data_IF_459686167756
#
_entry.id   IF_459686167756
#
_cell.length_a   1.000
_cell.length_b   1.000
_cell.length_c   1.000
_cell.angle_alpha   90.00
_cell.angle_beta   90.00
_cell.angle_gamma   90.00
#
_symmetry.space_group_name_H-M   'P 1'
#
loop_
_entity.id
_entity.type
_entity.pdbx_description
1 polymer ?
#
# COMPACT_ATOMS: atom_id res chain seq x y z
N UNK A 1 -25.33 40.27 -16.30
CA UNK A 1 -24.71 40.99 -17.06
C UNK A 1 -23.75 40.17 -18.35
N UNK A 2 -23.18 40.84 -19.25
CA UNK A 2 -22.21 40.07 -20.00
C UNK A 2 -20.98 39.50 -19.68
N UNK A 3 -20.23 38.64 -20.22
CA UNK A 3 -19.15 38.13 -19.71
C UNK A 3 -18.12 39.47 -20.86
N UNK A 4 -17.39 40.00 -20.12
CA UNK A 4 -16.72 41.20 -20.85
C UNK A 4 -15.83 40.65 -22.14
N UNK A 5 -15.41 39.05 -21.89
CA UNK A 5 -15.03 38.55 -23.38
C UNK A 5 -16.44 38.42 -24.77
N UNK A 6 -17.09 38.40 -24.44
CA UNK A 6 -18.28 37.83 -25.20
C UNK A 6 -18.46 39.90 -26.43
N UNK A 7 -18.41 40.40 -25.12
CA UNK A 7 -19.65 41.56 -25.35
C UNK A 7 -19.08 42.87 -26.65
N UNK A 8 -18.03 42.17 -27.61
CA UNK A 8 -17.27 42.99 -28.75
C UNK A 8 -17.66 42.07 -29.89
N UNK A 9 -18.86 40.93 -29.63
CA UNK A 9 -18.78 40.30 -30.65
C UNK A 9 -20.06 39.90 -31.22
N UNK A 10 -20.27 40.05 -32.77
CA UNK A 10 -21.67 40.11 -33.00
C UNK A 10 -22.19 39.03 -32.71
N UNK A 11 -23.80 38.43 -33.21
CA UNK A 11 -24.34 37.44 -33.02
C UNK A 11 -24.34 36.80 -31.67
N UNK A 12 -24.32 37.21 -30.25
CA UNK A 12 -24.43 36.10 -28.86
C UNK A 12 -25.83 37.35 -28.12
N UNK A 13 -26.13 35.52 -28.09
CA UNK A 13 -27.62 35.95 -27.44
C UNK A 13 -27.59 36.37 -26.43
N UNK A 14 -27.60 37.45 -25.62
CA UNK A 14 -27.57 37.65 -24.14
C UNK A 14 -28.73 37.81 -23.51
N UNK A 15 -30.01 37.13 -24.37
CA UNK A 15 -31.15 37.55 -23.28
C UNK A 15 -31.94 35.72 -23.59
N UNK A 16 -30.90 34.83 -23.62
CA UNK A 16 -31.53 33.41 -23.71
C UNK A 16 -31.10 32.53 -22.72
N UNK A 17 -31.73 31.85 -21.93
CA UNK A 17 -31.64 30.95 -21.09
C UNK A 17 -30.50 30.01 -21.88
N UNK A 18 -29.13 29.87 -20.80
CA UNK A 18 -28.11 28.95 -20.97
C UNK A 18 -27.99 27.67 -21.08
N UNK A 19 -29.19 27.04 -20.66
CA UNK A 19 -29.78 26.05 -20.53
C UNK A 19 -31.05 25.54 -20.94
N UNK A 20 -31.36 24.63 -21.66
CA UNK A 20 -32.68 24.47 -22.00
C UNK A 20 -32.87 22.84 -21.51
N UNK A 21 -33.43 22.48 -20.36
CA UNK A 21 -33.49 21.01 -19.85
C UNK A 21 -35.23 20.90 -19.32
N UNK A 22 -35.58 19.52 -19.34
CA UNK A 22 -37.14 19.23 -18.85
C UNK A 22 -37.06 19.34 -17.83
N UNK A 23 -37.71 19.22 -16.69
CA UNK A 23 -37.77 19.64 -15.30
C UNK A 23 -37.59 18.61 -14.69
N UNK A 24 -37.10 18.52 -13.83
CA UNK A 24 -36.32 17.18 -13.40
C UNK A 24 -37.56 16.59 -12.08
N UNK A 25 -37.28 15.57 -12.34
CA UNK A 25 -38.33 14.40 -12.11
C UNK A 25 -38.00 13.59 -10.85
N UNK A 26 -38.47 13.87 -9.34
CA UNK A 26 -38.14 12.74 -8.75
C UNK A 26 -37.91 11.55 -8.86
N UNK A 27 -38.12 10.71 -10.06
CA UNK A 27 -38.08 9.48 -9.53
C UNK A 27 -36.63 8.94 -9.89
N UNK A 28 -35.61 9.33 -10.24
CA UNK A 28 -34.05 8.86 -9.83
C UNK A 28 -34.14 8.42 -8.57
N UNK A 29 -34.63 9.42 -7.44
CA UNK A 29 -34.37 9.15 -6.18
C UNK A 29 -35.39 8.02 -5.18
N UNK A 30 -35.89 7.38 -6.35
CA UNK A 30 -36.36 6.47 -5.70
C UNK A 30 -35.82 4.95 -5.56
N UNK A 31 -35.42 4.72 -4.22
CA UNK A 31 -35.13 3.13 -3.96
C UNK A 31 -35.46 1.84 -5.25
N UNK A 32 -34.69 1.69 -6.28
CA UNK A 32 -35.22 0.44 -6.91
C UNK A 32 -35.17 -0.94 -5.85
N UNK A 33 -36.54 -1.09 -5.63
CA UNK A 33 -36.24 -2.59 -4.86
C UNK A 33 -35.44 -4.02 -5.97
N UNK A 34 -34.33 -3.64 -5.97
CA UNK A 34 -34.02 -5.06 -6.25
C UNK A 34 -33.39 -6.05 -5.36
N UNK A 35 -34.11 -6.10 -4.67
CA UNK A 35 -34.29 -7.33 -3.34
C UNK A 35 -34.17 -8.60 -4.23
N UNK A 36 -33.08 -9.33 -4.60
CA UNK A 36 -33.04 -10.71 -5.28
C UNK A 36 -33.95 -11.85 -4.23
N UNK A 37 -35.06 -11.60 -4.93
CA UNK A 37 -36.18 -13.00 -4.13
C UNK A 37 -36.10 -13.94 -3.43
N UNK A 38 -36.16 -14.43 -2.00
CA UNK A 38 -35.71 -15.86 -1.67
C UNK A 38 -35.87 -16.89 -2.19
N UNK A 39 -35.23 -17.07 -3.02
CA UNK A 39 -35.33 -18.22 -3.47
C UNK A 39 -35.05 -19.33 -2.31
N UNK A 40 -36.16 -20.64 -2.32
CA UNK A 40 -36.85 -21.51 -2.04
C UNK A 40 -35.71 -22.82 -2.07
N UNK A 41 -35.29 -22.96 -3.57
CA UNK A 41 -34.13 -23.75 -3.60
C UNK A 41 -32.39 -23.53 -3.28
N UNK A 42 -32.79 -22.39 -3.13
CA UNK A 42 -31.07 -21.81 -2.40
C UNK A 42 -30.71 -21.49 -1.18
N UNK A 43 -30.03 -22.23 -0.61
CA UNK A 43 -29.78 -22.18 0.87
C UNK A 43 -28.30 -21.04 0.90
N UNK A 44 -29.12 -20.23 1.63
CA UNK A 44 -28.24 -18.72 1.35
C UNK A 44 -27.36 -18.62 2.93
N UNK A 45 -25.99 -19.06 2.59
CA UNK A 45 -25.07 -19.23 4.02
C UNK A 45 -24.07 -17.87 3.99
N UNK A 46 -24.49 -17.43 5.46
CA UNK A 46 -23.52 -16.50 5.90
C UNK A 46 -22.11 -17.13 6.72
N UNK A 47 -21.38 -16.40 5.85
CA UNK A 47 -20.02 -17.12 5.56
C UNK A 47 -19.60 -15.56 6.66
N UNK A 48 -19.03 -16.33 7.91
CA UNK A 48 -18.05 -15.70 8.82
C UNK A 48 -16.59 -15.99 8.69
N UNK A 49 -15.49 -14.48 8.10
CA UNK A 49 -14.33 -15.14 7.55
C UNK A 49 -13.69 -15.05 9.10
N UNK A 50 -13.91 -14.61 10.74
CA UNK A 50 -13.56 -14.65 11.66
C UNK A 50 -13.60 -16.53 12.11
N UNK A 51 -15.23 -17.08 12.11
CA UNK A 51 -15.34 -18.46 12.18
C UNK A 51 -14.46 -18.77 10.93
N UNK A 52 -14.40 -18.52 10.44
CA UNK A 52 -13.75 -19.77 8.99
C UNK A 52 -12.04 -19.55 9.50
N UNK A 53 -11.46 -18.29 9.86
CA UNK A 53 -10.40 -18.03 9.97
C UNK A 53 -9.70 -18.87 11.46
N UNK A 54 -10.96 -19.28 12.66
CA UNK A 54 -10.53 -19.64 13.40
C UNK A 54 -10.82 -21.20 13.14
N UNK A 55 -11.79 -22.11 12.33
CA UNK A 55 -11.12 -23.29 12.00
C UNK A 55 -10.37 -23.65 11.34
N UNK A 56 -9.41 -23.07 10.25
CA UNK A 56 -8.36 -23.17 10.02
C UNK A 56 -6.99 -22.72 11.00
N UNK A 57 -7.18 -22.01 11.67
CA UNK A 57 -5.97 -21.71 12.73
C UNK A 57 -5.08 -22.36 13.12
N UNK A 58 -3.83 -22.45 12.18
CA UNK A 58 -2.88 -23.67 13.05
C UNK A 58 -3.16 -25.13 12.64
N UNK A 59 -3.96 -25.24 11.62
CA UNK A 59 -3.83 -26.18 10.32
C UNK A 59 -2.95 -25.55 9.05
N UNK A 60 -1.98 -26.62 8.75
CA UNK A 60 -0.62 -26.35 7.82
C UNK A 60 -1.04 -27.31 6.44
N UNK A 61 -0.59 -26.95 5.15
CA UNK A 61 -0.24 -28.19 4.05
C UNK A 61 1.27 -27.69 3.76
N UNK A 62 1.84 -29.10 3.61
CA UNK A 62 3.38 -28.82 3.33
C UNK A 62 2.74 -30.67 2.41
N UNK A 63 4.50 -30.22 1.46
CA UNK A 63 4.56 -31.07 0.09
C UNK A 63 4.85 -30.59 -1.21
N UNK A 64 5.72 -31.04 -1.65
CA UNK A 64 5.98 -31.01 -3.01
C UNK A 64 5.02 -31.48 -4.15
N UNK A 65 3.73 -31.00 -4.26
CA UNK A 65 2.82 -30.99 -5.75
C UNK A 65 3.24 -30.74 -6.82
N UNK A 66 3.12 -32.09 -7.41
CA UNK A 66 3.25 -32.53 -9.46
C UNK A 66 1.83 -32.77 -9.60
N UNK A 67 0.76 -31.31 -10.00
CA UNK A 67 -0.52 -31.53 -10.65
C UNK A 67 -0.46 -31.69 -12.19
N UNK A 68 0.57 -31.82 -12.72
CA UNK A 68 0.82 -33.00 -14.02
C UNK A 68 0.16 -34.02 -14.22
N UNK A 69 -0.63 -33.92 -15.25
CA UNK A 69 -0.76 -35.16 -15.59
C UNK A 69 -0.37 -36.54 -16.19
N UNK A 70 1.06 -36.46 -15.90
CA UNK A 70 1.87 -37.55 -16.19
C UNK A 70 1.88 -38.94 -15.66
N UNK A 71 1.82 -39.94 -16.31
CA UNK A 71 1.54 -41.10 -15.94
C UNK A 71 2.83 -42.13 -15.39
N UNK A 72 3.07 -42.12 -14.01
CA UNK A 72 3.73 -42.55 -13.27
C UNK A 72 3.47 -43.70 -12.99
N UNK A 73 4.57 -44.33 -12.65
CA UNK A 73 4.26 -45.79 -11.61
C UNK A 73 3.60 -45.38 -9.79
N UNK A 74 4.17 -44.32 -9.44
CA UNK A 74 3.79 -43.88 -8.34
C UNK A 74 2.99 -43.41 -8.05
N UNK A 75 1.66 -44.13 -7.12
CA UNK A 75 0.58 -42.91 -6.66
C UNK A 75 0.79 -41.25 -6.27
N UNK A 76 0.33 -40.41 -6.78
CA UNK A 76 0.50 -39.39 -6.72
C UNK A 76 -0.58 -38.94 -5.71
N UNK A 77 -0.33 -38.88 -4.42
CA UNK A 77 -0.96 -38.34 -3.49
C UNK A 77 -0.43 -37.11 -3.70
N UNK A 78 -1.55 -35.92 -2.71
CA UNK A 78 -1.60 -34.45 -3.23
C UNK A 78 -0.76 -34.17 -1.87
N UNK A 79 -1.81 -33.27 -1.25
CA UNK A 79 -0.99 -32.73 -0.43
C UNK A 79 -0.94 -33.53 0.79
N UNK A 80 0.35 -34.13 1.47
CA UNK A 80 0.66 -34.75 2.30
C UNK A 80 0.91 -33.84 3.87
N UNK A 81 0.09 -34.55 4.92
CA UNK A 81 0.28 -33.70 6.40
C UNK A 81 1.33 -34.45 6.88
N UNK A 82 1.79 -33.92 7.43
CA UNK A 82 3.63 -34.68 8.65
C UNK A 82 4.39 -33.65 8.80
N UNK A 83 5.21 -33.64 9.98
CA UNK A 83 6.33 -32.81 10.00
C UNK A 83 7.57 -33.39 9.95
N UNK A 84 7.54 -34.66 10.20
CA UNK A 84 8.36 -35.47 10.09
C UNK A 84 8.70 -36.78 9.17
N UNK A 85 9.82 -36.66 8.38
CA UNK A 85 9.62 -37.78 7.05
C UNK A 85 10.99 -38.51 7.79
N UNK A 86 10.49 -39.82 7.47
CA UNK A 86 11.88 -41.08 7.46
C UNK A 86 11.89 -41.49 6.10
N UNK A 87 13.09 -42.06 5.39
CA UNK A 87 12.96 -42.13 4.47
C UNK A 87 12.05 -43.89 4.31
N UNK A 88 11.63 -44.55 3.17
CA UNK A 88 11.43 -46.08 3.44
C UNK A 88 12.13 -46.63 3.02
N UNK A 89 12.08 -47.94 3.53
CA UNK A 89 13.51 -48.57 3.87
C UNK A 89 13.43 -49.50 1.90
N UNK A 90 15.00 -48.76 1.33
CA UNK A 90 15.06 -49.06 0.42
C UNK A 90 15.35 -48.17 -0.74
N UNK A 91 15.08 -47.07 -0.46
CA UNK A 91 14.96 -45.61 -1.44
C UNK A 91 16.64 -44.51 -1.05
N UNK A 92 17.05 -44.02 -1.51
CA UNK A 92 18.18 -43.81 -0.70
C UNK A 92 17.87 -41.83 -0.77
N UNK A 93 18.24 -42.01 0.40
CA UNK A 93 18.33 -41.05 1.64
C UNK A 93 18.80 -39.67 1.11
N UNK A 94 17.33 -38.76 1.54
CA UNK A 94 18.27 -37.22 1.51
C UNK A 94 18.63 -36.68 2.43
N UNK A 95 19.05 -35.50 2.07
CA UNK A 95 20.32 -35.02 3.39
C UNK A 95 19.04 -34.96 4.87
N UNK A 96 18.32 -34.23 4.49
CA UNK A 96 17.51 -34.03 5.97
C UNK A 96 16.87 -35.17 6.11
N UNK A 97 16.38 -35.53 5.43
CA UNK A 97 15.75 -37.49 5.76
C UNK A 97 16.96 -38.36 6.41
N UNK A 98 18.28 -37.97 5.82
CA UNK A 98 19.03 -38.80 6.69
C UNK A 98 19.57 -38.10 8.30
N UNK A 99 19.65 -37.16 7.93
CA UNK A 99 19.68 -36.18 9.38
C UNK A 99 18.63 -36.45 10.74
N UNK A 100 17.44 -36.52 10.56
CA UNK A 100 16.10 -36.78 11.17
C UNK A 100 16.46 -38.49 11.72
N UNK A 101 16.44 -39.29 10.49
CA UNK A 101 17.09 -40.72 11.09
C UNK A 101 18.02 -40.73 11.95
N UNK A 102 19.17 -39.97 11.52
CA UNK A 102 20.08 -39.69 12.56
C UNK A 102 19.56 -39.64 13.90
N UNK A 103 19.09 -38.67 14.12
CA UNK A 103 18.27 -38.14 15.42
C UNK A 103 17.53 -39.07 16.28
N UNK A 104 16.75 -39.74 15.71
CA UNK A 104 15.89 -41.05 15.86
C UNK A 104 16.96 -41.99 16.57
N UNK A 105 17.79 -42.75 15.48
CA UNK A 105 18.35 -43.44 16.03
C UNK A 105 19.67 -43.26 17.31
N UNK A 106 19.82 -41.87 17.26
CA UNK A 106 20.59 -41.56 18.65
C UNK A 106 19.65 -41.23 19.94
N UNK A 107 18.58 -41.18 19.71
CA UNK A 107 17.61 -41.38 21.03
C UNK A 107 17.57 -42.97 21.08
N UNK A 108 17.55 -43.83 20.32
CA UNK A 108 16.90 -44.95 20.02
C UNK A 108 17.85 -45.84 20.96
N UNK A 109 19.43 -45.30 20.59
CA UNK A 109 20.56 -46.07 21.25
C UNK A 109 20.97 -45.61 22.59
N UNK A 110 20.34 -44.06 22.87
CA UNK A 110 20.44 -43.96 23.87
C UNK A 110 19.55 -44.37 25.19
N UNK A 111 17.82 -44.44 24.84
CA UNK A 111 17.20 -45.68 25.59
C UNK A 111 17.95 -47.33 25.61
N UNK A 112 18.39 -47.57 24.70
CA UNK A 112 19.30 -48.88 24.80
C UNK A 112 20.17 -49.04 25.53
N UNK A 113 21.35 -47.74 25.80
CA UNK A 113 22.51 -47.73 26.69
C UNK A 113 21.82 -47.73 28.08
N UNK A 114 20.47 -47.19 28.31
CA UNK A 114 19.64 -46.58 29.54
C UNK A 114 19.12 -48.15 29.94
N UNK A 115 18.85 -49.16 28.85
CA UNK A 115 18.10 -50.21 29.53
C UNK A 115 19.14 -50.81 29.63
N UNK A 116 20.85 -51.34 29.30
CA UNK A 116 21.95 -52.16 29.94
C UNK A 116 22.43 -51.27 30.98
N UNK A 117 22.50 -50.02 31.33
CA UNK A 117 22.87 -49.41 32.39
C UNK A 117 21.69 -49.91 33.83
N UNK A 118 20.29 -49.77 33.59
CA UNK A 118 19.42 -50.72 34.65
C UNK A 118 19.89 -52.10 34.98
N UNK A 119 20.89 -52.92 33.92
CA UNK A 119 20.74 -54.54 34.01
C UNK A 119 22.08 -54.73 34.58
N UNK A 120 22.55 -54.00 34.70
CA UNK A 120 24.30 -53.85 34.54
C UNK A 120 25.22 -53.85 36.25
N UNK A 121 26.26 -54.41 36.46
CA UNK A 121 27.08 -54.35 37.96
C UNK A 121 26.82 -52.85 38.51
N UNK A 122 27.52 -52.48 39.71
CA UNK A 122 27.97 -51.19 39.96
C UNK A 122 29.07 -51.15 39.54
N UNK A 123 29.57 -51.86 39.10
CA UNK A 123 31.20 -51.09 38.54
C UNK A 123 30.95 -50.85 37.03
N UNK A 124 29.81 -51.38 35.78
CA UNK A 124 29.48 -51.03 34.48
C UNK A 124 28.74 -49.99 34.28
N UNK A 125 28.00 -49.61 35.68
CA UNK A 125 27.07 -48.31 35.27
C UNK A 125 27.73 -47.18 35.34
N UNK A 126 29.01 -47.37 35.66
CA UNK A 126 29.82 -46.08 35.74
C UNK A 126 30.60 -46.12 34.45
N UNK A 127 30.86 -47.27 33.40
CA UNK A 127 30.93 -47.01 32.02
C UNK A 127 29.67 -46.62 30.82
N UNK A 128 29.08 -47.38 31.53
CA UNK A 128 27.34 -47.11 30.99
C UNK A 128 26.79 -45.28 31.16
N UNK A 129 26.85 -44.95 32.02
CA UNK A 129 26.75 -43.47 32.21
C UNK A 129 27.89 -42.65 31.59
N UNK A 130 29.28 -42.86 31.08
CA UNK A 130 29.57 -42.54 30.51
C UNK A 130 29.88 -42.13 29.18
N UNK A 131 29.17 -43.72 28.65
CA UNK A 131 28.58 -43.86 27.38
C UNK A 131 27.01 -42.72 26.88
N UNK A 132 26.44 -42.65 27.73
CA UNK A 132 24.97 -42.29 27.77
C UNK A 132 25.59 -40.63 27.58
N UNK A 133 26.47 -40.08 28.37
CA UNK A 133 27.07 -38.70 28.34
C UNK A 133 27.24 -38.37 27.20
N UNK A 134 28.07 -39.31 26.22
CA UNK A 134 28.76 -39.19 25.40
C UNK A 134 27.99 -39.37 24.26
N UNK A 135 27.30 -39.99 24.14
CA UNK A 135 25.34 -40.14 22.86
C UNK A 135 24.88 -39.30 23.16
N UNK A 136 24.54 -38.70 24.70
CA UNK A 136 23.99 -36.80 24.69
C UNK A 136 25.01 -35.65 24.03
N UNK A 137 26.26 -35.63 24.06
CA UNK A 137 27.09 -34.81 23.62
C UNK A 137 26.98 -34.23 21.90
N UNK A 138 27.12 -36.27 21.41
CA UNK A 138 27.01 -36.03 20.18
C UNK A 138 25.26 -35.65 19.38
N UNK A 139 24.57 -36.19 20.11
CA UNK A 139 23.06 -35.61 20.08
C UNK A 139 23.14 -34.17 19.85
N UNK A 140 23.48 -33.80 20.82
CA UNK A 140 23.51 -32.38 21.08
C UNK A 140 24.29 -31.69 19.41
N UNK A 141 25.39 -31.90 19.49
CA UNK A 141 26.24 -31.84 18.14
C UNK A 141 25.37 -32.17 16.48
N UNK A 142 24.59 -32.68 16.67
CA UNK A 142 23.89 -33.47 15.67
C UNK A 142 22.67 -32.03 15.82
N UNK A 143 21.99 -32.01 16.95
CA UNK A 143 20.95 -30.64 16.79
C UNK A 143 21.34 -29.36 16.63
N UNK A 144 22.72 -29.23 17.03
CA UNK A 144 23.20 -27.36 16.35
C UNK A 144 23.90 -27.81 15.13
N UNK A 145 23.80 -28.87 14.19
CA UNK A 145 24.02 -28.29 12.80
C UNK A 145 22.64 -28.31 12.08
N UNK A 146 21.74 -27.95 12.82
CA UNK A 146 20.60 -27.18 12.70
C UNK A 146 20.16 -27.38 10.61
N UNK A 147 20.47 -28.47 10.36
CA UNK A 147 19.70 -28.89 8.97
C UNK A 147 18.33 -28.41 8.69
N UNK A 148 17.57 -28.09 9.35
CA UNK A 148 15.85 -28.13 9.55
C UNK A 148 15.72 -26.73 10.06
N UNK A 149 16.72 -25.79 9.77
CA UNK A 149 16.83 -24.07 9.30
C UNK A 149 16.79 -23.90 7.68
N UNK A 150 16.35 -24.21 6.51
CA UNK A 150 16.50 -24.20 5.94
C UNK A 150 15.52 -22.25 6.03
N UNK A 151 16.48 -21.22 6.24
CA UNK A 151 15.97 -20.20 6.18
C UNK A 151 17.16 -19.38 6.68
N UNK A 152 17.82 -18.04 6.54
CA UNK A 152 18.86 -17.32 6.67
C UNK A 152 20.16 -18.04 7.38
N UNK A 153 21.23 -17.95 6.13
CA UNK A 153 22.65 -17.54 6.50
C UNK A 153 22.32 -16.32 7.17
N UNK A 154 23.03 -16.21 8.31
CA UNK A 154 23.11 -15.50 9.69
C UNK A 154 24.32 -14.15 8.85
N UNK A 155 23.77 -13.33 8.55
CA UNK A 155 24.81 -11.76 8.19
C UNK A 155 25.74 -11.75 9.27
N UNK A 156 26.16 -12.26 10.40
CA UNK A 156 26.95 -12.12 11.16
C UNK A 156 28.10 -13.30 11.06
N UNK A 157 27.96 -13.91 10.02
CA UNK A 157 29.40 -14.55 9.44
C UNK A 157 30.40 -13.64 8.61
N UNK A 158 29.83 -12.75 7.76
CA UNK A 158 30.76 -11.62 6.89
C UNK A 158 31.29 -10.54 7.97
N UNK A 159 30.68 -10.17 8.91
CA UNK A 159 31.16 -8.89 10.06
C UNK A 159 32.42 -9.95 10.90
N UNK A 160 32.09 -11.18 10.83
CA UNK A 160 33.70 -12.06 11.50
C UNK A 160 34.62 -11.93 10.49
N UNK A 161 34.78 -11.76 9.32
CA UNK A 161 35.43 -11.88 8.33
C UNK A 161 36.15 -10.36 8.30
N UNK A 162 35.00 -9.22 8.79
CA UNK A 162 35.50 -7.86 8.46
C UNK A 162 36.19 -7.12 9.77
N UNK A 163 36.02 -7.80 10.79
CA UNK A 163 36.35 -8.04 12.37
C UNK A 163 38.36 -8.21 12.59
N UNK A 164 38.20 -9.83 11.40
CA UNK A 164 39.41 -10.38 11.40
C UNK A 164 40.38 -9.17 10.60
N UNK A 165 39.63 -8.88 9.70
CA UNK A 165 40.77 -8.24 8.84
C UNK A 165 40.89 -6.71 9.09
N UNK A 166 40.33 -6.02 9.75
CA UNK A 166 40.58 -5.19 10.68
C UNK A 166 41.74 -4.81 12.29
N UNK A 167 41.56 -5.90 12.48
CA UNK A 167 42.83 -6.28 13.57
C UNK A 167 44.38 -5.73 13.47
N UNK A 168 45.04 -5.88 11.96
CA UNK A 168 45.79 -5.29 11.62
C UNK A 168 46.42 -4.28 10.79
N UNK A 169 46.70 -2.75 11.79
CA UNK A 169 47.12 -1.80 11.60
C UNK A 169 47.23 -1.02 12.71
N UNK A 170 47.81 -1.08 13.48
CA UNK A 170 48.65 0.01 14.19
C UNK A 170 49.08 1.29 13.35
N UNK A 171 48.78 2.44 13.32
CA UNK A 171 49.61 3.71 13.17
C UNK A 171 48.92 5.10 13.71
N UNK A 172 49.63 5.96 14.17
CA UNK A 172 49.63 7.25 14.90
C UNK A 172 49.18 8.05 13.70
N UNK A 173 48.97 9.54 13.91
CA UNK A 173 48.87 10.58 13.41
C UNK A 173 47.88 11.36 12.66
N UNK A 174 47.86 12.38 12.51
CA UNK A 174 46.18 13.30 11.93
C UNK A 174 45.02 13.92 12.30
N UNK A 175 44.66 14.73 13.43
CA UNK A 175 43.61 14.77 13.74
C UNK A 175 42.89 15.21 12.64
N UNK A 176 41.41 14.16 12.25
CA UNK A 176 40.57 14.33 11.54
C UNK A 176 39.68 13.51 12.23
N UNK A 177 38.67 14.52 13.27
CA UNK A 177 37.59 14.08 13.79
C UNK A 177 36.66 13.63 13.25
N UNK A 178 36.47 12.51 12.38
CA UNK A 178 35.50 11.61 11.85
C UNK A 178 34.62 11.67 12.54
N UNK A 179 33.43 12.18 12.76
CA UNK A 179 32.05 12.19 13.73
C UNK A 179 31.50 11.05 12.60
N UNK A 180 31.47 9.43 12.71
CA UNK A 180 31.07 8.67 12.55
C UNK A 180 29.13 8.78 12.77
N UNK A 181 28.73 9.52 12.21
CA UNK A 181 26.95 9.65 12.23
C UNK A 181 26.19 8.38 12.13
N UNK A 182 26.13 7.19 13.52
CA UNK A 182 25.15 6.38 13.53
C UNK A 182 23.58 6.78 13.16
N UNK A 183 23.05 7.27 12.38
CA UNK A 183 21.99 7.51 11.97
C UNK A 183 20.85 6.18 12.62
N UNK A 184 20.13 6.22 13.91
CA UNK A 184 19.25 5.49 14.01
C UNK A 184 17.81 5.69 13.57
N UNK A 185 17.68 4.76 12.13
CA UNK A 185 16.39 5.29 11.86
C UNK A 185 14.86 5.29 12.27
N UNK A 186 15.42 4.79 13.95
CA UNK A 186 14.08 4.60 14.99
C UNK A 186 13.03 5.93 14.73
N UNK A 187 13.21 7.01 14.32
CA UNK A 187 12.41 7.79 14.79
C UNK A 187 11.35 8.13 13.66
N UNK A 188 11.41 7.54 12.47
CA UNK A 188 10.47 7.27 11.17
C UNK A 188 9.36 6.15 12.06
N UNK A 189 9.91 5.03 12.95
CA UNK A 189 8.93 4.35 13.57
C UNK A 189 7.80 4.91 14.49
N UNK A 190 8.39 5.90 15.00
CA UNK A 190 7.62 6.50 16.28
C UNK A 190 6.51 7.46 15.80
N UNK A 191 7.07 8.27 14.59
CA UNK A 191 5.63 8.50 14.03
C UNK A 191 4.79 8.12 12.78
N UNK A 192 5.23 6.59 12.27
CA UNK A 192 4.06 6.27 11.95
C UNK A 192 3.49 5.11 12.52
N UNK A 193 3.73 4.82 13.73
CA UNK A 193 2.90 3.98 15.10
C UNK A 193 1.93 5.43 15.65
N UNK A 194 2.17 6.76 15.38
CA UNK A 194 1.21 7.81 15.81
C UNK A 194 0.46 8.00 14.57
N UNK A 195 0.57 7.82 13.56
CA UNK A 195 -0.52 7.76 12.43
C UNK A 195 -1.35 6.82 12.43
N UNK A 196 -0.65 5.78 13.06
CA UNK A 196 -1.38 4.33 12.59
C UNK A 196 -2.61 4.42 13.81
N UNK A 197 -2.07 4.99 14.98
CA UNK A 197 -2.78 5.05 16.35
C UNK A 197 -4.13 6.41 15.94
N UNK A 198 -3.58 7.35 14.93
CA UNK A 198 -4.98 8.02 14.89
C UNK A 198 -5.52 7.61 13.54
N UNK A 199 -5.29 6.89 12.55
CA UNK A 199 -5.96 6.24 12.03
C UNK A 199 -6.74 4.97 12.27
N UNK A 200 -6.45 4.81 13.44
CA UNK A 200 -7.15 3.41 14.15
C UNK A 200 -8.67 4.03 15.11
N UNK A 201 -8.23 4.95 15.46
CA UNK A 201 -9.13 5.96 16.32
C UNK A 201 -10.25 6.42 15.47
N UNK A 202 -9.66 7.28 14.20
CA UNK A 202 -10.92 7.91 13.07
C UNK A 202 -11.45 6.33 12.25
N UNK A 203 -10.81 5.35 12.43
CA UNK A 203 -11.40 4.21 12.06
C UNK A 203 -12.83 3.85 12.76
N UNK A 204 -12.87 4.56 14.08
CA UNK A 204 -13.52 3.93 15.05
C UNK A 204 -14.79 4.70 15.43
N UNK A 205 -14.68 6.22 15.35
CA UNK A 205 -15.13 6.93 14.84
C UNK A 205 -16.03 6.71 13.62
N UNK A 206 -15.65 6.60 12.61
CA UNK A 206 -16.00 5.99 11.24
C UNK A 206 -17.09 5.28 11.34
N UNK A 207 -17.13 4.22 12.20
CA UNK A 207 -17.92 2.84 12.39
C UNK A 207 -19.17 3.33 13.60
N UNK A 208 -18.88 4.25 14.13
CA UNK A 208 -20.04 4.56 15.27
C UNK A 208 -20.81 5.84 14.47
N UNK A 209 -20.20 6.87 14.03
CA UNK A 209 -21.33 8.16 13.36
C UNK A 209 -21.19 8.04 12.22
N UNK A 210 -20.66 6.87 11.02
CA UNK A 210 -20.16 7.11 9.43
C UNK A 210 -21.67 6.55 8.99
N UNK A 211 -21.88 6.76 7.86
CA UNK A 211 -23.11 6.29 7.08
C UNK A 211 -23.07 4.79 6.62
N UNK A 212 -22.98 3.67 7.02
CA UNK A 212 -22.64 2.32 6.78
C UNK A 212 -23.78 2.07 5.31
N UNK A 213 -25.11 2.55 5.29
CA UNK A 213 -26.03 2.11 5.01
C UNK A 213 -26.88 3.50 4.32
N UNK A 214 -26.35 4.00 3.42
CA UNK A 214 -26.96 5.13 2.72
C UNK A 214 -28.19 5.04 2.36
N UNK A 215 -28.79 4.13 2.29
CA UNK A 215 -30.74 4.23 2.27
C UNK A 215 -31.16 4.14 3.52
N UNK A 216 -30.60 3.55 4.77
CA UNK A 216 -31.22 3.77 5.95
C UNK A 216 -30.56 5.59 6.58
N UNK A 217 -29.52 6.24 5.59
CA UNK A 217 -29.29 7.46 5.80
C UNK A 217 -30.23 8.76 5.27
N UNK A 218 -30.66 8.16 3.94
CA UNK A 218 -32.02 8.59 3.14
C UNK A 218 -33.08 8.45 3.96
N UNK A 219 -33.40 7.33 3.81
CA UNK A 219 -34.92 7.01 5.28
C UNK A 219 -34.76 8.39 5.97
N UNK A 220 -33.44 8.72 7.16
CA UNK A 220 -33.68 9.26 7.86
C UNK A 220 -33.95 11.00 7.72
N UNK A 221 -33.22 11.37 6.44
CA UNK A 221 -32.70 12.49 5.76
C UNK A 221 -34.68 13.00 5.41
N UNK A 222 -35.53 11.75 4.84
CA UNK A 222 -36.70 11.65 4.72
C UNK A 222 -37.98 12.36 5.72
N UNK A 223 -37.58 11.28 7.05
CA UNK A 223 -38.31 11.69 7.99
C UNK A 223 -37.85 12.86 8.62
N UNK A 224 -37.01 13.21 8.92
CA UNK A 224 -36.61 14.78 9.67
C UNK A 224 -36.24 15.94 8.77
N UNK A 225 -35.96 15.50 7.41
CA UNK A 225 -35.84 17.08 6.85
C UNK A 225 -34.80 17.58 6.81
N UNK A 226 -33.52 16.74 6.93
CA UNK A 226 -32.48 17.83 7.39
C UNK A 226 -31.16 16.97 7.10
N UNK A 227 -30.33 17.51 6.54
CA UNK A 227 -28.97 16.85 5.75
C UNK A 227 -28.09 15.96 6.36
N UNK A 228 -28.22 16.71 8.10
CA UNK A 228 -26.45 16.50 8.97
C UNK A 228 -27.12 15.08 9.84
N UNK A 229 -26.61 14.55 10.36
CA UNK A 229 -26.66 13.66 11.41
C UNK A 229 -27.08 14.26 12.68
N UNK A 230 -26.69 15.62 13.05
CA UNK A 230 -26.54 16.70 14.31
C UNK A 230 -28.21 17.11 14.26
N UNK A 231 -28.43 17.45 13.00
CA UNK A 231 -29.86 18.18 12.39
C UNK A 231 -30.92 17.27 12.85
N UNK A 232 -30.63 16.34 12.04
CA UNK A 232 -31.72 15.14 11.91
C UNK A 232 -31.80 14.73 14.08
N UNK A 233 -30.88 14.07 14.54
CA UNK A 233 -30.72 14.10 16.06
C UNK A 233 -31.34 15.52 16.94
N UNK A 234 -31.22 16.68 16.91
CA UNK A 234 -32.10 17.48 16.82
C UNK A 234 -33.53 18.11 16.78
N UNK A 235 -34.03 17.72 15.50
CA UNK A 235 -35.14 17.20 14.73
C UNK A 235 -35.73 16.30 15.70
N UNK A 236 -35.68 14.76 16.25
CA UNK A 236 -35.69 14.29 16.33
C UNK A 236 -35.92 15.04 17.91
N UNK A 237 -35.09 14.91 18.72
CA UNK A 237 -34.74 15.15 19.92
C UNK A 237 -36.14 16.52 20.39
N UNK A 238 -36.37 17.62 19.14
CA UNK A 238 -37.57 18.53 19.34
C UNK A 238 -38.69 18.18 19.43
N UNK A 239 -39.15 17.19 18.71
CA UNK A 239 -39.97 15.93 18.37
C UNK A 239 -40.55 14.99 19.63
N UNK A 240 -39.49 14.58 20.40
CA UNK A 240 -39.44 13.82 21.43
C UNK A 240 -39.97 15.12 22.48
N UNK A 241 -39.09 16.46 22.50
CA UNK A 241 -39.74 17.33 23.40
C UNK A 241 -41.63 17.30 23.25
N UNK A 242 -42.38 17.24 22.19
CA UNK A 242 -43.33 17.42 22.02
C UNK A 242 -44.22 16.02 22.69
N UNK A 243 -43.82 15.12 22.92
CA UNK A 243 -44.89 13.89 23.53
C UNK A 243 -44.47 14.51 25.09
N UNK A 244 -44.22 15.72 25.85
CA UNK A 244 -45.16 16.11 26.60
C UNK A 244 -46.30 17.02 26.45
N UNK A 245 -47.27 16.49 26.38
CA UNK A 245 -48.54 17.23 26.07
C UNK A 245 -49.37 18.49 26.96
N UNK A 246 -49.07 18.74 28.54
CA UNK A 246 -48.97 19.32 29.69
C UNK A 246 -48.51 20.46 29.34
N UNK A 247 -46.54 20.35 28.93
CA UNK A 247 -45.74 21.30 28.89
C UNK A 247 -45.99 22.22 27.59
N UNK A 248 -46.31 21.24 26.55
CA UNK A 248 -46.84 22.18 24.91
C UNK A 248 -47.80 22.73 24.62
N UNK A 249 -48.61 22.56 25.74
CA UNK A 249 -50.03 23.25 25.66
C UNK A 249 -49.98 24.65 26.47
N UNK A 250 -49.39 24.69 27.78
CA UNK A 250 -49.02 25.69 28.13
C UNK A 250 -47.93 26.91 27.34
N UNK A 251 -47.00 25.57 26.52
CA UNK A 251 -46.00 26.74 25.55
C UNK A 251 -46.68 27.49 24.95
N UNK A 252 -47.72 26.47 23.82
CA UNK A 252 -48.30 27.32 22.54
C UNK A 252 -49.31 28.12 23.26
N UNK A 253 -50.10 28.54 24.44
CA UNK A 253 -50.87 29.59 24.81
C UNK A 253 -50.23 30.41 24.98
N UNK A 254 -48.84 30.39 25.61
CA UNK A 254 -47.48 31.74 25.46
C UNK A 254 -47.24 32.16 23.85
N UNK A 255 -46.65 31.23 23.35
CA UNK A 255 -46.58 31.60 22.02
C UNK A 255 -47.57 32.19 21.55
N UNK A 256 -49.12 31.33 21.48
CA UNK A 256 -50.31 32.75 20.80
C UNK A 256 -50.17 34.22 21.62
N UNK A 257 -50.49 34.34 22.75
CA UNK A 257 -50.40 35.28 23.63
C UNK A 257 -48.78 36.55 23.07
N UNK A 258 -47.84 35.79 22.75
CA UNK A 258 -46.53 36.46 21.96
C UNK A 258 -47.33 37.02 21.00
N UNK A 259 -47.53 36.23 20.16
CA UNK A 259 -47.79 36.38 18.65
C UNK A 259 -48.70 38.12 18.48
N UNK A 260 -49.90 37.61 19.43
CA UNK A 260 -50.51 38.87 19.29
C UNK A 260 -50.22 39.98 19.95
N UNK A 261 -49.21 39.85 20.34
CA UNK A 261 -48.68 41.11 20.68
C UNK A 261 -47.17 41.28 19.73
N UNK A 262 -46.74 40.28 18.67
CA UNK A 262 -46.32 40.86 17.62
C UNK A 262 -46.72 41.44 16.37
N UNK A 263 -48.34 40.96 16.67
CA UNK A 263 -48.74 41.64 15.34
C UNK A 263 -49.11 43.28 15.61
N UNK A 264 -49.45 43.19 17.09
CA UNK A 264 -49.86 44.66 17.52
C UNK A 264 -48.59 45.69 16.98
N UNK A 265 -47.60 45.04 17.49
CA UNK A 265 -46.26 45.62 17.33
C UNK A 265 -46.03 46.06 15.64
N UNK A 266 -46.12 44.76 14.79
CA UNK A 266 -45.74 44.95 13.82
C UNK A 266 -46.90 45.83 13.13
N UNK A 267 -47.47 46.38 13.37
CA UNK A 267 -49.00 47.02 13.15
C UNK A 267 -48.67 48.50 13.73
N UNK A 268 -47.52 48.83 14.68
CA UNK A 268 -46.89 49.92 14.91
C UNK A 268 -45.87 50.81 14.49
N UNK A 269 -44.98 49.47 14.25
CA UNK A 269 -43.96 49.83 13.23
C UNK A 269 -43.95 49.85 11.88
N UNK A 270 -43.50 50.81 11.19
CA UNK A 270 -43.43 50.97 9.68
C UNK A 270 -42.87 50.33 8.74
N UNK A 271 -43.13 49.57 7.93
CA UNK A 271 -42.83 48.54 7.15
C UNK A 271 -41.18 48.97 6.49
N UNK A 272 -40.38 48.30 6.81
CA UNK A 272 -38.84 48.39 5.92
C UNK A 272 -39.04 48.34 4.58
N UNK A 273 -37.77 49.64 3.61
CA UNK A 273 -38.36 49.54 2.35
C UNK A 273 -38.52 48.44 1.72
N UNK A 274 -39.00 48.20 1.06
CA UNK A 274 -39.20 46.63 0.13
C UNK A 274 -38.33 46.23 -0.81
N UNK A 275 -37.55 47.48 -1.45
CA UNK A 275 -36.36 47.35 -2.27
C UNK A 275 -35.30 46.33 -1.26
N UNK A 276 -35.22 47.32 -0.39
CA UNK A 276 -34.03 46.69 0.62
C UNK A 276 -33.97 45.45 1.45
N UNK A 277 -35.36 45.10 2.00
CA UNK A 277 -35.58 43.83 2.00
C UNK A 277 -35.74 42.54 0.75
N UNK A 278 -35.95 43.22 -0.35
CA UNK A 278 -35.66 42.81 -1.72
C UNK A 278 -33.93 41.65 -1.47
N UNK A 279 -33.08 42.93 -1.64
CA UNK A 279 -31.74 42.90 -1.75
C UNK A 279 -31.40 41.85 -0.32
N UNK A 280 -31.61 42.09 0.97
CA UNK A 280 -31.42 41.37 2.24
C UNK A 280 -31.65 39.75 1.61
N UNK A 281 -32.53 39.81 1.39
CA UNK A 281 -33.17 38.08 1.08
C UNK A 281 -32.48 37.95 0.13
N UNK A 282 -31.81 38.31 -1.09
CA UNK A 282 -30.94 37.86 -2.33
C UNK A 282 -29.92 37.75 -1.61
N UNK A 283 -29.61 38.85 -0.98
CA UNK A 283 -27.72 38.34 -0.15
C UNK A 283 -27.62 37.41 1.16
N UNK A 284 -29.31 36.80 1.85
CA UNK A 284 -29.53 35.91 2.38
C UNK A 284 -29.41 34.70 1.56
N UNK A 285 -29.64 34.53 0.59
CA UNK A 285 -29.88 32.94 -0.55
C UNK A 285 -28.48 32.90 -0.91
N UNK A 286 -28.07 34.15 -1.66
CA UNK A 286 -26.01 33.77 -1.51
C UNK A 286 -25.18 33.16 -0.72
N UNK A 287 -25.69 33.99 1.01
CA UNK A 287 -24.75 33.09 1.87
C UNK A 287 -25.22 32.16 2.34
N UNK A 288 -26.02 31.53 1.98
CA UNK A 288 -26.92 29.75 2.10
C UNK A 288 -25.96 29.34 1.27
N UNK A 289 -25.87 29.83 -0.04
CA UNK A 289 -25.63 29.05 -1.21
C UNK A 289 -24.13 28.63 -0.64
N UNK A 290 -23.07 29.69 -0.26
CA UNK A 290 -22.13 29.79 0.39
C UNK A 290 -21.68 29.03 1.58
N UNK A 291 -22.66 28.95 2.76
CA UNK A 291 -22.71 28.25 3.67
C UNK A 291 -22.61 26.87 3.84
N UNK A 292 -21.26 25.85 3.84
CA UNK A 292 -20.83 24.68 3.88
C UNK A 292 -19.52 24.40 3.06
N UNK A 293 -19.28 25.63 2.48
CA UNK A 293 -18.16 25.43 1.88
C UNK A 293 -17.07 26.61 2.81
N UNK A 294 -16.41 25.22 3.28
CA UNK A 294 -15.01 25.59 4.22
C UNK A 294 -13.80 25.91 3.76
N UNK A 295 -13.67 27.30 3.53
CA UNK A 295 -12.63 27.83 3.17
C UNK A 295 -11.22 27.82 3.97
N UNK A 296 -11.34 27.21 5.24
CA UNK A 296 -10.29 27.51 5.78
C UNK A 296 -9.69 25.50 5.60
N UNK A 297 -10.86 24.30 5.50
CA UNK A 297 -10.55 23.25 5.15
C UNK A 297 -9.61 23.18 3.67
N UNK A 298 -10.06 23.91 2.64
CA UNK A 298 -9.23 23.99 1.57
C UNK A 298 -8.18 24.53 1.49
N UNK A 299 -7.98 25.56 2.38
CA UNK A 299 -6.30 25.97 2.53
C UNK A 299 -5.38 25.12 3.38
N UNK A 300 -5.81 24.58 4.70
CA UNK A 300 -5.27 23.62 4.86
C UNK A 300 -4.78 22.58 4.02
N UNK A 301 -5.39 21.90 3.74
CA UNK A 301 -5.42 21.17 2.53
C UNK A 301 -4.58 21.23 1.33
N UNK A 302 -4.51 22.74 1.07
CA UNK A 302 -3.49 23.34 -0.09
C UNK A 302 -2.19 23.17 0.88
N UNK A 303 -2.25 23.76 1.90
CA UNK A 303 -0.82 23.82 3.28
C UNK A 303 -0.30 22.56 2.60
N UNK A 304 -0.90 21.09 3.43
CA UNK A 304 -0.73 19.97 3.58
C UNK A 304 0.27 19.55 1.93
N UNK A 305 -0.28 19.94 0.96
CA UNK A 305 0.00 19.55 -0.38
C UNK A 305 1.34 20.21 -1.13
N UNK A 306 1.32 21.58 -0.33
CA UNK A 306 2.53 22.27 -0.76
C UNK A 306 3.71 21.87 -1.22
N UNK A 307 4.58 20.79 -0.38
CA UNK A 307 5.59 20.42 -0.82
C UNK A 307 5.50 19.39 -1.85
N UNK A 308 4.36 18.80 -1.92
CA UNK A 308 4.18 17.50 -2.88
C UNK A 308 3.79 18.46 -4.03
N UNK A 309 2.77 19.71 -4.18
CA UNK A 309 3.07 20.27 -5.86
C UNK A 309 4.22 21.51 -5.97
N UNK A 310 5.05 21.15 -5.23
CA UNK A 310 6.50 22.01 -5.25
C UNK A 310 7.28 20.87 -5.70
N UNK A 311 7.16 19.56 -5.59
CA UNK A 311 8.09 18.54 -5.99
C UNK A 311 7.60 17.91 -7.35
N UNK A 312 6.44 18.24 -7.88
CA UNK A 312 5.59 17.66 -8.84
C UNK A 312 6.40 19.10 -10.23
N UNK A 313 6.33 20.27 -9.80
CA UNK A 313 6.46 21.56 -10.59
C UNK A 313 7.83 21.42 -10.44
N UNK A 314 8.91 20.52 -9.74
CA UNK A 314 10.34 20.61 -10.10
C UNK A 314 10.73 19.63 -11.07
N UNK A 315 9.76 18.43 -10.96
CA UNK A 315 9.57 17.15 -11.44
C UNK A 315 9.56 17.78 -13.00
N UNK A 316 8.55 18.43 -13.45
CA UNK A 316 7.96 19.00 -14.69
C UNK A 316 9.48 19.50 -15.70
N UNK A 317 10.29 20.41 -14.24
CA UNK A 317 11.41 21.02 -15.09
C UNK A 317 12.55 19.99 -15.55
N UNK A 318 12.99 19.10 -14.60
CA UNK A 318 13.93 18.22 -14.49
C UNK A 318 13.55 17.03 -15.72
N UNK A 319 11.90 16.68 -15.96
CA UNK A 319 12.00 16.25 -17.52
C UNK A 319 12.27 17.26 -18.50
N UNK A 320 11.48 18.35 -18.37
CA UNK A 320 12.24 19.65 -19.69
C UNK A 320 13.43 19.02 -19.71
N UNK A 321 14.33 19.09 -18.91
CA UNK A 321 15.99 19.69 -18.87
C UNK A 321 16.47 18.13 -19.19
N UNK A 322 15.95 16.81 -18.96
CA UNK A 322 16.28 15.35 -19.97
C UNK A 322 16.10 15.24 -21.19
N UNK A 323 14.94 16.03 -21.30
CA UNK A 323 14.44 15.83 -23.09
C UNK A 323 15.56 16.65 -23.66
N UNK A 324 15.77 17.35 -23.28
CA UNK A 324 16.86 19.09 -24.00
C UNK A 324 17.88 18.08 -23.87
N UNK A 325 19.03 17.35 -22.80
CA UNK A 325 19.52 16.82 -22.77
C UNK A 325 19.89 15.54 -23.94
N UNK A 326 18.61 14.74 -23.25
CA UNK A 326 18.44 13.72 -24.89
C UNK A 326 18.78 13.84 -26.16
N UNK A 327 18.17 14.87 -26.56
CA UNK A 327 18.10 15.66 -28.22
C UNK A 327 19.43 16.00 -28.37
N UNK A 328 20.40 16.53 -27.37
CA UNK A 328 21.86 17.10 -27.49
C UNK A 328 22.43 15.32 -27.53
N UNK A 329 22.08 15.09 -26.92
CA UNK A 329 22.86 13.44 -26.70
C UNK A 329 22.84 13.35 -28.69
N UNK A 330 21.48 12.67 -28.71
CA UNK A 330 21.21 12.06 -29.97
C UNK A 330 21.47 13.32 -31.07
N UNK A 331 21.83 14.37 -31.54
CA UNK A 331 22.65 15.03 -32.08
C UNK A 331 23.61 14.70 -32.13
N UNK A 332 24.75 14.56 -30.61
CA UNK A 332 26.00 14.68 -30.60
C UNK A 332 26.62 13.10 -31.47
N UNK A 333 25.54 12.17 -31.29
CA UNK A 333 25.54 10.65 -31.66
C UNK A 333 25.51 10.27 -32.74
N UNK A 334 24.88 11.08 -33.36
CA UNK A 334 24.62 11.48 -35.30
C UNK A 334 25.77 12.25 -35.66
N UNK A 335 26.24 13.53 -35.04
CA UNK A 335 27.57 13.86 -35.42
C UNK A 335 28.75 12.95 -35.24
N UNK A 336 28.99 11.67 -34.46
CA UNK A 336 30.34 11.09 -34.24
C UNK A 336 29.95 9.87 -35.51
N UNK A 337 28.87 9.71 -35.62
CA UNK A 337 28.67 8.56 -37.22
C UNK A 337 29.41 9.03 -38.26
N UNK A 338 28.43 10.54 -38.28
CA UNK A 338 28.87 10.96 -39.57
C UNK A 338 30.82 11.17 -39.59
N UNK A 339 31.39 11.47 -38.70
CA UNK A 339 32.68 11.71 -38.12
C UNK A 339 33.08 9.90 -38.54
N UNK A 340 32.73 9.08 -37.82
CA UNK A 340 33.39 7.48 -38.03
C UNK A 340 33.25 7.02 -39.55
N UNK A 341 32.45 7.68 -40.27
CA UNK A 341 31.84 7.27 -41.87
C UNK A 341 32.64 8.50 -42.81
N UNK A 342 33.27 9.46 -42.09
CA UNK A 342 34.34 10.24 -43.00
C UNK A 342 35.82 9.65 -42.39
N UNK A 343 36.20 9.15 -41.23
CA UNK A 343 37.52 8.43 -40.88
C UNK A 343 37.84 7.00 -41.44
N UNK A 344 36.08 6.51 -41.86
CA UNK A 344 35.92 5.11 -42.65
C UNK A 344 36.52 5.21 -44.16
N UNK A 345 36.16 6.37 -44.68
CA UNK A 345 36.47 7.07 -46.22
C UNK A 345 37.81 7.31 -46.29
N UNK A 346 38.05 8.10 -45.59
CA UNK A 346 39.72 8.36 -45.91
C UNK A 346 40.58 7.35 -45.34
N UNK A 347 40.40 6.56 -44.43
CA UNK A 347 41.26 5.00 -44.31
C UNK A 347 41.04 4.29 -46.13
N UNK A 348 40.03 4.42 -45.95
CA UNK A 348 39.68 3.18 -47.68
C UNK A 348 40.71 3.62 -48.77
N UNK A 349 40.59 5.59 -48.91
CA UNK A 349 41.13 5.82 -49.63
C UNK A 349 43.11 5.98 -49.43
N UNK A 350 43.03 6.27 -48.19
CA UNK A 350 44.94 5.68 -47.49
C UNK A 350 45.64 4.31 -47.87
N UNK A 351 44.58 3.27 -47.73
CA UNK A 351 44.76 1.93 -47.82
C UNK A 351 44.70 1.69 -49.18
N UNK A 352 43.98 2.44 -50.28
CA UNK A 352 44.34 1.86 -51.77
C UNK A 352 45.15 2.79 -52.50
N UNK A 353 45.39 4.07 -51.96
CA UNK A 353 46.76 4.95 -52.37
C UNK A 353 47.67 4.17 -51.98
N UNK A 354 48.43 3.38 -50.70
CA UNK A 354 49.53 2.94 -50.24
C UNK A 354 49.32 1.78 -50.65
N UNK A 355 47.88 1.10 -51.34
CA UNK A 355 48.12 -0.44 -52.27
C UNK A 355 48.90 0.14 -53.80
N UNK A 356 48.65 1.26 -54.21
CA UNK A 356 49.28 1.73 -55.35
C UNK A 356 50.19 1.87 -55.70
N UNK A 357 50.77 2.42 -54.71
CA UNK A 357 52.61 2.78 -54.65
C UNK A 357 53.37 1.46 -54.05
N UNK A 358 52.95 0.24 -53.25
CA UNK A 358 53.35 -0.82 -53.06
C UNK A 358 53.05 -1.11 -54.46
N UNK A 359 52.10 -1.34 -55.36
CA UNK A 359 52.05 -1.62 -56.67
C UNK A 359 53.24 -1.16 -57.61
N UNK A 360 53.65 0.15 -57.32
CA UNK A 360 54.21 0.66 -58.65
C UNK A 360 56.05 0.53 -57.72
N UNK A 361 56.35 0.14 -56.23
CA UNK A 361 57.65 -0.69 -56.02
C UNK A 361 57.48 -1.43 -56.79
N UNK A 362 56.77 -2.31 -56.40
CA UNK A 362 56.72 -3.76 -56.82
C UNK A 362 56.96 -4.16 -58.74
N UNK A 363 56.67 -3.03 -59.46
CA UNK A 363 57.06 -3.24 -60.84
C UNK A 363 57.87 -2.70 -60.84
N UNK A 364 58.58 -1.48 -60.30
CA UNK A 364 60.00 -1.10 -60.03
C UNK A 364 61.07 -1.96 -59.47
N UNK A 365 60.87 -2.58 -58.73
CA UNK A 365 61.68 -4.45 -58.49
C UNK A 365 61.78 -4.97 -59.20
N UNK A 366 60.85 -5.32 -59.75
CA UNK A 366 60.48 -6.46 -61.03
C UNK A 366 60.95 -6.39 -62.43
N UNK A 367 61.37 -4.32 -62.74
CA UNK A 367 61.67 -4.03 -63.52
C UNK A 367 63.72 -3.95 -63.45
N UNK A 368 63.78 -4.13 -62.56
CA UNK A 368 65.32 -4.17 -61.96
C UNK A 368 65.84 -5.36 -61.48
N UNK A 369 65.00 -6.05 -61.37
CA UNK A 369 65.44 -7.80 -61.52
C UNK A 369 65.60 -8.16 -62.48
N UNK A 370 64.60 -7.89 -63.79
CA UNK A 370 64.82 -8.29 -65.12
C UNK A 370 65.76 -7.98 -65.80
N UNK A 371 66.68 -6.89 -65.74
CA UNK A 371 67.46 -6.60 -66.18
C UNK A 371 69.03 -6.66 -65.64
#
# INVERSE_FOLDING_TARGET
MADPKYENLPGIAYDQPDVYETGDLPEADQPDPTEEEENECIEQLHLSVKDSFNKFKGRFLTGAVDFSDRLSRKSRIGYRAGEWELAAEGEPETILERYNRLRCEFSELLEQVAEQQNKATESEKDEYTKLAVQINSTKKLLEELKLEEGEQIDPKAEKLKEYLSSSNKKTKQGEVVTAHLKLKPEVNLAYTTRIAQLEHRLHKLEQAAGVRDEEAFRRLQAATGQATLCGAAASLAAQTSLLRPAELAAAEARVTSLLTNVDALKAAVKPADPELDAKVNELYKLLKQIDGISHSEILERMEALEALHNQASNFGKSLTELETLQTTIASGVQNNKELLQGVQEVFAHNVDSVNKEIKKLDEKISKLAAA
#
